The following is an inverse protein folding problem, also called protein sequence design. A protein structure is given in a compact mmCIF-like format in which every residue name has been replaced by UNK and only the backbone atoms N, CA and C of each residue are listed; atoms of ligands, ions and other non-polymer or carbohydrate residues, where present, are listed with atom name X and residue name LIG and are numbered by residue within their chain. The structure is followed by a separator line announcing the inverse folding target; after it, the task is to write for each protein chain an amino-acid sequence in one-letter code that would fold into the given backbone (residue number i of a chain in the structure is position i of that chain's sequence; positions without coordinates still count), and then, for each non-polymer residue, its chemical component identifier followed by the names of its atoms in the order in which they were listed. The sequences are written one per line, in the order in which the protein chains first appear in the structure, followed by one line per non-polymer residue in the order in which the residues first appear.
data_IF_679112806797
#
_entry.id   IF_679112806797
#
_cell.length_a   1.000
_cell.length_b   1.000
_cell.length_c   1.000
_cell.angle_alpha   90.00
_cell.angle_beta   90.00
_cell.angle_gamma   90.00
#
_symmetry.space_group_name_H-M   'P 1'
#
loop_
_entity.id
_entity.type
_entity.pdbx_description
1 polymer ?
#
# COMPACT_ATOMS: atom_id res chain seq x y z
N UNK A 1 -9.17 8.29 7.43
CA UNK A 1 -9.47 7.85 8.67
C UNK A 1 -8.32 6.70 8.78
N UNK A 2 -7.85 6.17 10.57
CA UNK A 2 -7.57 5.32 10.72
C UNK A 2 -7.72 4.70 12.02
N UNK A 3 -8.16 3.35 12.59
CA UNK A 3 -8.36 3.31 13.65
C UNK A 3 -7.09 2.18 14.08
N UNK A 4 -6.67 1.96 15.38
CA UNK A 4 -5.33 1.35 16.02
C UNK A 4 -5.87 0.82 17.32
N UNK A 5 -5.81 -0.58 17.52
CA UNK A 5 -6.56 -1.51 18.64
C UNK A 5 -5.15 -2.26 18.65
N UNK A 6 -5.24 -2.15 20.02
CA UNK A 6 -3.99 -3.30 20.69
C UNK A 6 -5.27 -4.47 21.32
N UNK A 7 -5.51 -5.68 20.52
CA UNK A 7 -6.23 -6.39 20.65
C UNK A 7 -5.55 -7.65 21.82
N UNK A 8 -4.50 -7.39 22.04
CA UNK A 8 -3.45 -8.21 23.19
C UNK A 8 -2.34 -7.58 23.61
N UNK A 9 -2.42 -8.16 24.83
CA UNK A 9 -1.11 -7.47 25.35
C UNK A 9 0.65 -7.04 24.27
N UNK A 10 0.28 -8.12 23.42
CA UNK A 10 1.79 -8.25 22.11
C UNK A 10 1.19 -8.26 20.91
N UNK A 11 -0.41 -7.99 20.59
CA UNK A 11 -0.64 -8.01 19.41
C UNK A 11 -1.58 -6.46 19.07
N UNK A 12 -0.70 -5.72 18.38
CA UNK A 12 -1.40 -4.39 17.28
C UNK A 12 -1.85 -4.99 16.15
N UNK A 13 -3.57 -4.24 16.07
CA UNK A 13 -4.07 -3.95 14.74
C UNK A 13 -4.17 -2.90 14.33
N UNK A 14 -4.06 -2.20 13.12
CA UNK A 14 -4.43 -0.94 12.63
C UNK A 14 -5.30 -1.34 11.05
N UNK A 15 -6.52 -0.79 11.42
CA UNK A 15 -7.28 -0.63 9.49
C UNK A 15 -7.49 1.13 9.64
N UNK A 16 -7.11 1.29 8.09
CA UNK A 16 -7.27 2.47 8.10
C UNK A 16 -8.30 2.65 6.63
N UNK A 17 -9.20 3.48 6.33
CA UNK A 17 -9.40 3.85 4.99
C UNK A 17 -9.38 5.40 4.28
N UNK A 18 -8.81 5.35 3.39
CA UNK A 18 -8.45 6.62 2.55
C UNK A 18 -9.67 6.81 1.11
N UNK A 19 -10.68 7.82 1.10
CA UNK A 19 -10.89 8.10 0.40
C UNK A 19 -10.31 9.31 -0.72
N UNK A 20 -10.22 9.62 -1.76
CA UNK A 20 -9.86 10.38 -2.49
C UNK A 20 -10.78 10.00 -4.07
N UNK A 21 -10.66 11.35 -4.62
CA UNK A 21 -11.22 12.31 -5.64
C UNK A 21 -10.27 12.90 -6.57
N UNK A 22 -10.15 12.48 -7.79
CA UNK A 22 -9.05 12.79 -8.52
C UNK A 22 -9.65 13.49 -9.93
N UNK A 23 -9.40 14.90 -9.62
CA UNK A 23 -10.14 15.60 -10.79
C UNK A 23 -9.47 15.36 -12.04
N UNK A 24 -8.28 15.24 -11.96
CA UNK A 24 -7.52 14.81 -13.71
C UNK A 24 -7.93 14.03 -14.52
N UNK A 25 -8.84 12.64 -13.18
CA UNK A 25 -9.08 11.64 -14.06
C UNK A 25 -10.63 11.62 -13.29
N UNK A 26 -11.52 12.41 -13.98
CA UNK A 26 -12.82 12.23 -12.47
C UNK A 26 -13.22 10.83 -12.03
N UNK A 27 -12.62 10.52 -10.75
CA UNK A 27 -12.99 9.11 -10.35
C UNK A 27 -13.03 9.08 -8.61
N UNK A 28 -14.07 8.91 -8.34
CA UNK A 28 -13.14 8.23 -6.07
C UNK A 28 -13.47 7.59 -6.50
N UNK A 29 -12.36 7.00 -5.33
CA UNK A 29 -11.24 5.80 -5.10
C UNK A 29 -11.14 5.76 -3.60
N UNK A 30 -11.68 4.61 -3.15
CA UNK A 30 -11.55 4.31 -1.46
C UNK A 30 -10.13 3.26 -1.42
N UNK A 31 -9.34 3.40 -0.87
CA UNK A 31 -7.99 2.92 -0.66
C UNK A 31 -7.74 2.25 1.15
N UNK A 32 -8.34 0.98 1.12
CA UNK A 32 -8.65 0.50 2.26
C UNK A 32 -7.04 -0.19 2.55
N UNK A 33 -6.63 -0.01 4.36
CA UNK A 33 -5.29 -0.72 4.78
C UNK A 33 -5.38 -1.01 5.69
N UNK A 34 -5.00 -2.36 6.00
CA UNK A 34 -4.64 -3.25 7.00
C UNK A 34 -3.57 -3.60 7.38
N UNK A 35 -2.66 -3.15 8.94
CA UNK A 35 -1.65 -3.34 9.26
C UNK A 35 -1.59 -4.58 10.53
N UNK A 36 -0.58 -5.22 10.56
CA UNK A 36 -0.62 -6.21 12.15
C UNK A 36 0.67 -6.33 12.40
N UNK A 37 0.73 -6.43 13.98
CA UNK A 37 2.20 -6.55 14.54
C UNK A 37 1.75 -7.24 15.91
N UNK A 38 2.88 -8.36 16.30
CA UNK A 38 3.01 -9.06 16.83
C UNK A 38 4.36 -9.40 17.33
N UNK A 39 4.47 -8.71 18.93
CA UNK A 39 6.08 -9.05 19.73
C UNK A 39 6.06 -10.66 20.12
N UNK A 40 6.70 -11.20 19.15
CA UNK A 40 7.32 -12.73 19.30
C UNK A 40 8.10 -12.45 20.41
N UNK A 41 8.93 -11.62 21.23
CA UNK A 41 9.63 -11.38 22.61
C UNK A 41 10.03 -10.20 22.32
N UNK A 42 10.35 -10.07 23.74
CA UNK A 42 10.93 -8.23 23.83
C UNK A 42 11.67 -7.64 22.59
N UNK A 43 12.56 -8.60 21.80
CA UNK A 43 13.29 -8.05 20.98
C UNK A 43 12.99 -8.37 19.64
N UNK A 44 11.94 -9.49 19.56
CA UNK A 44 11.50 -9.59 17.72
C UNK A 44 10.17 -9.43 17.57
N UNK A 45 9.70 -8.80 16.43
CA UNK A 45 8.66 -8.19 16.11
C UNK A 45 7.97 -8.75 14.55
N UNK A 46 6.61 -9.31 14.32
CA UNK A 46 6.00 -9.97 13.25
C UNK A 46 5.88 -9.13 12.94
N UNK A 47 5.71 -8.05 11.35
CA UNK A 47 4.79 -7.64 10.99
C UNK A 47 4.43 -7.92 9.34
N UNK A 48 2.62 -7.72 9.35
CA UNK A 48 2.18 -8.19 8.75
C UNK A 48 1.66 -7.16 8.01
N UNK A 49 1.37 -6.44 6.60
CA UNK A 49 0.41 -5.44 5.91
C UNK A 49 0.03 -5.56 4.64
N UNK A 50 -1.44 -5.28 4.45
CA UNK A 50 -1.98 -5.04 2.92
C UNK A 50 -2.77 -3.75 3.14
N UNK A 51 -2.81 -3.17 1.80
CA UNK A 51 -3.41 -2.28 1.48
C UNK A 51 -3.79 -2.13 -0.35
N UNK A 52 -4.51 -1.41 -0.62
CA UNK A 52 -5.13 -0.91 -1.98
C UNK A 52 -4.51 0.91 -2.03
N UNK A 53 -3.83 0.93 -3.15
CA UNK A 53 -4.02 2.22 -3.53
C UNK A 53 -3.93 2.34 -5.25
N UNK A 54 -4.67 3.84 -5.18
CA UNK A 54 -4.84 3.90 -6.82
C UNK A 54 -3.75 5.53 -6.93
N UNK A 55 -3.47 5.85 -7.80
CA UNK A 55 -2.98 6.76 -8.89
C UNK A 55 -3.21 7.22 -9.86
N UNK A 56 -3.22 8.68 -10.03
CA UNK A 56 -3.61 9.11 -11.51
C UNK A 56 -2.63 8.40 -12.85
N UNK A 57 -2.97 8.81 -14.43
CA UNK A 57 -2.05 8.60 -15.16
C UNK A 57 -1.25 9.63 -14.63
N UNK A 58 0.81 9.15 -15.05
CA UNK A 58 1.33 10.79 -15.51
C UNK A 58 0.80 11.51 -16.37
N UNK A 59 1.02 12.88 -15.54
CA UNK A 59 0.63 13.70 -16.86
C UNK A 59 1.11 13.93 -18.05
N UNK A 60 2.20 13.15 -18.22
CA UNK A 60 2.92 12.98 -19.81
C UNK A 60 1.85 11.94 -20.52
N UNK A 61 1.34 11.12 -20.22
CA UNK A 61 0.36 10.52 -20.57
C UNK A 61 -0.94 11.11 -21.07
N UNK A 62 -1.43 11.83 -19.71
CA UNK A 62 -2.88 12.49 -20.08
C UNK A 62 -3.06 13.76 -21.17
N UNK A 63 -1.67 14.36 -21.40
CA UNK A 63 -1.54 14.91 -22.23
C UNK A 63 -1.73 14.75 -23.43
N UNK A 64 -1.26 13.14 -23.88
CA UNK A 64 -1.08 12.91 -25.24
C UNK A 64 -2.20 12.91 -25.55
N UNK A 65 -3.25 12.52 -25.34
CA UNK A 65 -4.70 11.76 -25.70
C UNK A 65 -5.85 12.36 -24.66
N UNK A 66 -7.09 13.36 -25.26
CA UNK A 66 -7.94 13.66 -24.52
C UNK A 66 -8.92 11.87 -24.00
N UNK A 67 -8.30 11.52 -24.24
CA UNK A 67 -9.53 10.11 -24.18
C UNK A 67 -8.55 9.19 -22.83
N UNK A 68 -7.40 9.81 -22.85
CA UNK A 68 -6.79 9.45 -22.14
C UNK A 68 -7.47 9.73 -20.55
N UNK A 69 -7.74 10.71 -20.18
CA UNK A 69 -8.58 11.51 -19.39
C UNK A 69 -9.96 10.36 -18.60
N UNK A 70 -10.46 9.39 -19.64
CA UNK A 70 -11.23 8.81 -18.96
C UNK A 70 -11.42 7.05 -18.63
N UNK A 71 -9.28 7.28 -18.91
CA UNK A 71 -8.76 5.54 -18.20
C UNK A 71 -9.29 5.94 -16.85
N UNK A 72 -9.15 4.10 -17.05
CA UNK A 72 -9.07 4.02 -15.17
C UNK A 72 -7.96 4.54 -14.34
N UNK A 73 -7.68 5.00 -12.98
CA UNK A 73 -6.58 4.71 -12.55
C UNK A 73 -5.84 3.94 -12.01
N UNK A 74 -4.52 4.25 -11.96
CA UNK A 74 -3.57 2.77 -11.93
C UNK A 74 -4.09 2.34 -10.44
N UNK A 75 -4.23 1.18 -10.08
CA UNK A 75 -4.47 0.39 -9.09
C UNK A 75 -3.05 -0.80 -9.04
N UNK A 76 -2.93 -0.57 -7.03
CA UNK A 76 -1.72 -1.46 -6.80
C UNK A 76 -2.58 -1.96 -5.48
N UNK A 77 -2.10 -3.32 -5.68
CA UNK A 77 -2.47 -4.05 -4.12
C UNK A 77 -0.96 -4.15 -3.37
N UNK A 78 -0.53 -4.01 -2.38
CA UNK A 78 0.65 -4.15 -1.40
C UNK A 78 0.56 -5.29 -0.58
N UNK A 79 1.47 -6.45 -0.81
CA UNK A 79 1.70 -6.96 0.63
C UNK A 79 2.40 -7.34 0.88
N UNK A 80 2.62 -6.70 2.49
CA UNK A 80 4.27 -6.96 3.02
C UNK A 80 4.54 -7.86 4.33
N UNK A 81 5.63 -8.35 4.81
CA UNK A 81 5.35 -9.46 5.28
C UNK A 81 6.66 -9.49 6.03
N UNK A 82 6.98 -8.57 7.27
CA UNK A 82 8.47 -8.55 7.95
C UNK A 82 8.33 -9.44 9.17
N UNK A 83 10.00 -9.03 9.36
CA UNK A 83 10.62 -9.78 10.90
C UNK A 83 11.11 -8.57 11.26
N UNK A 84 11.42 -8.35 12.29
CA UNK A 84 12.36 -7.51 13.26
C UNK A 84 13.21 -8.03 14.02
N UNK A 85 14.12 -7.56 14.31
CA UNK A 85 15.07 -8.30 15.82
C UNK A 85 16.09 -6.86 16.16
N UNK A 86 15.85 -7.03 17.36
CA UNK A 86 17.42 -6.60 18.15
C UNK A 86 18.22 -7.09 17.97
N UNK A 87 19.23 -6.79 17.59
CA UNK A 87 20.72 -7.49 18.19
C UNK A 87 21.94 -6.93 18.37
N UNK A 88 20.96 -5.70 19.45
CA UNK A 88 21.37 -5.07 20.69
C UNK A 88 20.89 -4.37 20.76
N UNK A 89 20.79 -3.46 21.73
CA UNK A 89 19.68 -1.95 22.27
C UNK A 89 19.89 -0.59 21.46
N UNK A 90 20.85 -0.89 20.50
CA UNK A 90 21.01 0.55 19.18
C UNK A 90 21.08 -0.37 17.97
N UNK A 91 20.72 -1.75 17.50
CA UNK A 91 21.08 -1.80 16.71
C UNK A 91 19.98 -2.91 16.21
N UNK A 92 19.32 -2.90 15.26
CA UNK A 92 17.96 -3.45 14.54
C UNK A 92 18.13 -4.33 13.35
N UNK A 93 17.79 -5.42 12.98
CA UNK A 93 18.13 -5.80 11.91
C UNK A 93 16.24 -5.94 11.38
N UNK A 94 16.10 -6.21 9.97
CA UNK A 94 14.31 -5.88 9.74
C UNK A 94 14.89 -6.95 8.24
N UNK A 95 14.05 -8.26 8.66
CA UNK A 95 14.17 -8.53 6.81
C UNK A 95 12.19 -8.41 6.46
N UNK A 96 12.22 -8.47 5.11
CA UNK A 96 10.84 -8.14 4.94
C UNK A 96 10.65 -8.78 2.93
N UNK A 97 9.42 -9.42 3.17
CA UNK A 97 9.25 -10.01 1.97
C UNK A 97 7.93 -9.21 1.06
N UNK A 98 8.13 -8.70 0.32
CA UNK A 98 6.76 -7.80 -0.47
C UNK A 98 6.08 -8.36 -1.81
N UNK A 99 4.99 -8.87 -2.14
CA UNK A 99 4.54 -8.81 -3.15
C UNK A 99 3.37 -7.12 -3.20
N UNK A 100 3.35 -7.24 -4.58
CA UNK A 100 2.71 -5.72 -5.74
C UNK A 100 2.18 -6.44 -6.59
N UNK A 101 0.30 -6.70 -6.78
CA UNK A 101 -0.63 -6.87 -7.36
C UNK A 101 -1.27 -5.30 -8.23
N UNK A 102 -0.09 -5.03 -9.47
CA UNK A 102 -0.51 -4.51 -10.25
C UNK A 102 -2.40 -3.96 -11.30
N UNK A 103 -2.65 -3.47 -11.30
CA UNK A 103 -3.92 -3.27 -12.09
C UNK A 103 -4.25 -1.70 -12.91
N UNK A 104 -4.41 -2.24 -13.88
CA UNK A 104 -4.80 -0.91 -14.96
C UNK A 104 -3.16 -0.18 -15.46
N UNK A 105 -2.39 -1.17 -15.34
CA UNK A 105 -1.23 -0.18 -15.66
C UNK A 105 -0.92 0.23 -17.37
N UNK A 106 -0.56 1.16 -17.54
CA UNK A 106 -0.89 1.87 -18.29
C UNK A 106 -0.06 1.19 -19.71
N UNK A 107 -0.01 0.36 -20.68
CA UNK A 107 0.58 -0.15 -21.86
C UNK A 107 0.38 0.32 -23.17
N UNK A 108 1.22 1.12 -24.00
CA UNK A 108 1.42 1.41 -25.17
C UNK A 108 0.82 0.27 -26.14
N UNK A 109 -0.46 0.47 -26.59
CA UNK A 109 -0.62 -1.38 -27.70
C UNK A 109 0.39 -1.02 -28.35
N UNK A 110 1.30 0.11 -28.94
CA UNK A 110 2.06 -0.11 -30.50
C UNK A 110 3.79 -0.01 -29.65
N UNK A 111 3.50 -0.52 -28.26
CA UNK A 111 5.42 -1.36 -27.74
C UNK A 111 5.10 -2.49 -27.20
N UNK A 112 6.15 -3.58 -27.80
CA UNK A 112 5.85 -4.88 -27.41
C UNK A 112 6.29 -4.96 -25.98
#
# INVERSE_FOLDING_TARGET
ASLTLQLLPRFTATAGLRGDYFSAQPEARLSPRLALSYQLSQRTTLSGSAGRYHQPLPVVLLVQQAENHDLPLLQATHYVLGISHLLSADTRLSVEAYRKDYRHFPLDPAQP
#
